data_IF_010336064990
#
_entry.id   IF_010336064990
#
_cell.length_a   1.000
_cell.length_b   1.000
_cell.length_c   1.000
_cell.angle_alpha   90.00
_cell.angle_beta   90.00
_cell.angle_gamma   90.00
#
_symmetry.space_group_name_H-M   'P 1'
#
loop_
_entity.id
_entity.type
_entity.pdbx_description
1 polymer ?
#
# COMPACT_ATOMS: atom_id res chain seq x y z
N UNK A 1 55.68 0.93 20.58
CA UNK A 1 54.80 0.60 19.73
C UNK A 1 53.37 1.59 19.78
N UNK A 2 53.03 3.01 19.10
CA UNK A 2 52.69 3.52 19.38
C UNK A 2 50.94 3.20 18.75
N UNK A 3 50.20 3.56 19.52
CA UNK A 3 48.77 2.88 18.76
C UNK A 3 48.49 4.30 18.69
N UNK A 4 47.85 4.05 17.03
CA UNK A 4 47.51 5.36 16.62
C UNK A 4 45.78 5.54 17.08
N UNK A 5 45.61 6.66 17.19
CA UNK A 5 44.53 7.44 17.60
C UNK A 5 43.49 7.86 16.60
N UNK A 6 42.48 6.45 16.10
CA UNK A 6 41.65 7.07 15.27
C UNK A 6 40.65 7.74 15.61
N UNK A 7 41.05 9.20 14.97
CA UNK A 7 40.48 10.58 15.02
C UNK A 7 38.59 9.71 14.91
N UNK A 8 38.16 10.34 15.75
CA UNK A 8 36.60 9.94 15.57
C UNK A 8 35.77 11.37 14.61
N UNK A 9 36.00 11.41 13.35
CA UNK A 9 35.67 12.51 12.25
C UNK A 9 34.29 12.79 13.18
N UNK A 10 33.84 13.58 13.74
CA UNK A 10 32.30 14.69 14.03
C UNK A 10 31.72 14.46 12.96
N UNK A 11 31.21 13.11 12.57
CA UNK A 11 29.77 13.39 11.91
C UNK A 11 28.96 14.31 11.90
N UNK A 12 29.40 15.35 10.71
CA UNK A 12 28.27 16.69 10.82
C UNK A 12 27.23 16.36 10.86
N UNK A 13 26.41 16.84 12.10
CA UNK A 13 24.64 16.85 12.63
C UNK A 13 23.82 17.11 11.14
N UNK A 14 23.56 15.61 10.87
CA UNK A 14 22.59 15.56 9.65
C UNK A 14 21.29 16.74 10.29
N UNK A 15 20.78 17.79 9.64
CA UNK A 15 19.98 18.38 9.88
C UNK A 15 19.26 18.88 8.56
N UNK A 16 18.15 18.47 8.23
CA UNK A 16 17.00 18.56 8.04
C UNK A 16 16.06 19.89 8.09
N UNK A 17 15.82 20.78 7.56
CA UNK A 17 14.44 21.47 8.08
C UNK A 17 13.67 21.77 7.03
N UNK A 18 12.12 22.12 7.10
CA UNK A 18 10.53 21.59 6.14
C UNK A 18 10.14 22.57 6.95
N UNK A 19 9.02 23.38 5.91
CA UNK A 19 7.56 24.10 6.88
C UNK A 19 6.60 22.70 6.70
N UNK A 20 5.95 22.71 7.75
CA UNK A 20 5.11 21.31 7.69
C UNK A 20 4.15 21.69 8.65
N UNK A 21 2.93 20.81 8.16
CA UNK A 21 1.84 21.08 8.83
C UNK A 21 1.43 19.86 9.84
N UNK A 22 1.46 19.94 11.22
CA UNK A 22 1.13 18.74 12.12
C UNK A 22 -0.45 18.76 12.63
N UNK A 23 -0.97 17.80 12.32
CA UNK A 23 -2.44 17.33 12.68
C UNK A 23 -2.48 17.29 14.12
N UNK A 24 -3.42 18.09 15.02
CA UNK A 24 -3.57 18.01 16.46
C UNK A 24 -4.71 18.52 17.11
N UNK A 25 -5.53 17.43 17.52
CA UNK A 25 -6.83 17.98 18.23
C UNK A 25 -8.05 18.81 17.19
N UNK A 26 -8.12 17.50 15.91
CA UNK A 26 -8.98 17.71 14.81
C UNK A 26 -8.63 19.17 14.00
N UNK A 27 -7.61 19.72 13.89
CA UNK A 27 -6.82 20.60 12.88
C UNK A 27 -5.68 20.48 12.73
N UNK A 28 -4.77 20.94 11.49
CA UNK A 28 -4.07 20.98 10.48
C UNK A 28 -3.17 22.52 10.82
N UNK A 29 -2.39 22.65 12.20
CA UNK A 29 -1.38 23.47 12.59
C UNK A 29 0.07 23.67 11.89
N UNK A 30 0.37 24.60 11.47
CA UNK A 30 1.49 25.42 10.79
C UNK A 30 2.28 25.40 11.71
N UNK A 31 3.42 25.09 11.09
CA UNK A 31 4.92 24.65 11.85
C UNK A 31 6.24 24.66 11.65
N UNK A 32 7.23 24.35 11.49
CA UNK A 32 8.65 23.93 10.97
C UNK A 32 9.06 22.18 11.82
N UNK A 33 9.30 21.79 10.55
CA UNK A 33 9.73 20.28 11.03
C UNK A 33 11.27 20.30 10.86
N UNK A 34 11.64 19.82 11.79
CA UNK A 34 13.48 19.55 11.78
C UNK A 34 13.76 18.50 11.98
N UNK A 35 14.55 17.39 11.32
CA UNK A 35 15.06 16.34 11.46
C UNK A 35 16.82 16.57 11.90
N UNK A 36 16.95 15.50 12.68
CA UNK A 36 18.19 15.82 13.15
C UNK A 36 18.97 14.11 13.62
N UNK A 37 19.88 14.08 13.68
CA UNK A 37 20.78 12.49 13.82
C UNK A 37 20.12 12.11 14.69
N UNK A 38 19.61 12.86 15.79
CA UNK A 38 19.36 11.52 16.92
C UNK A 38 17.70 11.96 17.00
N UNK A 39 17.12 13.02 16.60
CA UNK A 39 15.70 13.26 16.79
C UNK A 39 14.90 13.79 16.02
N UNK A 40 14.00 14.02 15.85
CA UNK A 40 12.47 14.99 15.41
C UNK A 40 12.25 15.88 16.28
N UNK A 41 12.49 17.35 15.67
CA UNK A 41 11.60 18.28 16.45
C UNK A 41 10.70 18.85 15.41
N UNK A 42 9.68 19.29 15.79
CA UNK A 42 8.24 20.03 15.10
C UNK A 42 7.75 21.06 16.69
N UNK A 43 8.02 22.30 15.59
CA UNK A 43 7.95 23.33 16.37
C UNK A 43 6.43 24.48 15.50
N UNK A 44 5.35 24.50 16.41
CA UNK A 44 4.61 25.45 15.72
C UNK A 44 4.18 26.26 16.77
N UNK A 45 2.98 27.68 16.29
CA UNK A 45 2.49 28.86 17.43
C UNK A 45 2.03 28.34 18.41
N UNK A 46 1.75 26.83 18.73
CA UNK A 46 1.24 26.17 20.07
C UNK A 46 2.29 25.65 21.13
N UNK A 47 3.68 25.59 20.57
CA UNK A 47 4.37 24.99 21.01
C UNK A 47 5.40 23.99 20.19
N UNK A 48 6.34 23.43 20.88
CA UNK A 48 7.36 22.43 20.54
C UNK A 48 6.97 20.95 20.80
N UNK A 49 7.23 19.83 20.16
CA UNK A 49 7.34 18.50 20.34
C UNK A 49 9.06 18.24 19.96
N UNK A 50 9.14 17.38 20.78
CA UNK A 50 10.61 16.41 20.52
C UNK A 50 10.68 15.17 20.67
N UNK A 51 10.42 14.04 19.66
CA UNK A 51 10.76 12.85 19.59
C UNK A 51 12.49 12.33 19.13
N UNK A 52 12.67 11.39 20.19
CA UNK A 52 14.14 10.31 19.75
C UNK A 52 13.64 9.86 18.27
N UNK A 53 14.57 9.60 16.93
CA UNK A 53 14.66 8.81 16.53
C UNK A 53 14.33 7.27 16.43
N UNK A 54 15.07 6.99 17.96
CA UNK A 54 15.05 5.88 18.32
C UNK A 54 13.85 5.25 18.37
N UNK A 55 12.38 6.17 18.87
CA UNK A 55 11.13 5.35 18.89
C UNK A 55 10.18 5.95 18.14
N UNK A 56 11.06 5.77 16.86
CA UNK A 56 10.07 5.56 15.61
C UNK A 56 9.92 3.80 15.25
N UNK A 57 8.84 3.70 15.31
CA UNK A 57 8.30 2.00 14.94
C UNK A 57 8.39 1.83 13.75
N UNK A 58 7.08 2.77 13.00
CA UNK A 58 6.40 2.78 11.89
C UNK A 58 6.87 4.13 11.29
N UNK A 59 6.63 4.04 9.92
CA UNK A 59 6.39 5.33 8.68
C UNK A 59 5.07 4.77 7.94
N UNK A 60 3.90 5.70 7.82
CA UNK A 60 2.89 5.05 6.48
C UNK A 60 2.62 6.31 5.57
N UNK A 61 2.71 6.70 4.47
CA UNK A 61 1.88 7.72 3.89
C UNK A 61 0.46 7.32 3.76
N UNK A 62 -0.35 8.46 3.86
CA UNK A 62 -2.02 8.20 3.91
C UNK A 62 -2.71 9.24 3.34
N UNK A 63 -3.38 8.91 3.08
CA UNK A 63 -4.41 10.12 2.28
C UNK A 63 -5.73 10.35 2.28
N UNK A 64 -6.56 11.12 3.15
CA UNK A 64 -7.81 11.89 3.58
C UNK A 64 -8.49 12.43 2.63
N UNK A 65 -9.13 12.19 1.44
CA UNK A 65 -9.84 13.34 0.66
C UNK A 65 -8.93 13.40 -0.43
N UNK A 66 -8.68 14.46 -0.46
CA UNK A 66 -7.14 15.61 -1.74
C UNK A 66 -5.95 15.48 -1.01
N UNK A 67 -6.03 15.58 0.37
CA UNK A 67 -4.92 15.92 1.46
C UNK A 67 -3.38 14.14 1.71
N UNK A 68 -2.24 14.61 1.65
CA UNK A 68 -1.64 13.34 1.42
C UNK A 68 -1.07 13.78 2.64
N UNK A 69 -0.69 12.92 3.78
CA UNK A 69 0.09 12.99 4.58
C UNK A 69 1.07 11.84 5.37
N UNK A 70 1.95 12.30 5.88
CA UNK A 70 2.94 11.33 6.62
C UNK A 70 2.57 10.67 8.12
N UNK A 71 2.46 9.55 8.46
CA UNK A 71 2.08 8.86 9.74
C UNK A 71 3.08 8.59 10.53
N UNK A 72 3.95 9.06 11.40
CA UNK A 72 4.81 8.75 11.54
C UNK A 72 4.66 7.91 13.36
N UNK A 73 4.50 6.87 13.33
CA UNK A 73 4.23 5.98 14.69
C UNK A 73 5.36 6.05 15.66
N UNK A 74 5.43 6.51 17.16
CA UNK A 74 6.51 6.39 17.69
C UNK A 74 5.86 6.34 19.17
N UNK A 75 6.07 5.16 19.59
CA UNK A 75 5.88 4.02 21.12
C UNK A 75 4.30 4.12 20.55
N UNK A 76 3.48 4.97 21.60
CA UNK A 76 2.63 4.68 21.51
C UNK A 76 1.92 6.02 20.96
N UNK A 77 2.13 7.13 20.27
CA UNK A 77 2.17 7.99 19.66
C UNK A 77 2.12 8.01 18.12
N UNK A 78 1.48 8.75 17.78
CA UNK A 78 1.43 8.57 16.25
C UNK A 78 1.44 10.57 15.80
N UNK A 79 2.18 10.51 14.79
CA UNK A 79 2.28 11.96 14.39
C UNK A 79 1.65 12.66 13.16
N UNK A 80 0.83 13.02 12.34
CA UNK A 80 0.44 13.50 11.39
C UNK A 80 1.20 14.42 10.69
N UNK A 81 1.53 14.54 9.53
CA UNK A 81 2.42 15.77 9.05
C UNK A 81 2.02 15.85 7.44
N UNK A 82 1.87 16.48 6.98
CA UNK A 82 1.71 17.46 6.06
C UNK A 82 3.01 17.92 5.38
N UNK A 83 3.79 17.63 4.88
CA UNK A 83 5.34 17.76 4.38
C UNK A 83 5.15 18.46 2.71
N UNK A 84 6.11 19.47 2.37
CA UNK A 84 5.96 19.53 0.99
C UNK A 84 6.67 18.88 0.08
N UNK A 85 6.04 18.29 -1.12
CA UNK A 85 6.76 17.16 -2.20
C UNK A 85 8.23 17.30 -1.89
N UNK A 86 8.62 18.71 -2.36
CA UNK A 86 10.59 18.45 -2.42
C UNK A 86 10.93 17.82 -1.13
N UNK A 87 10.17 17.95 -0.35
CA UNK A 87 11.20 17.67 1.15
C UNK A 87 10.60 16.60 1.84
N UNK A 88 9.43 15.58 1.37
CA UNK A 88 8.88 14.96 1.85
C UNK A 88 9.90 13.50 1.27
N UNK A 89 10.23 13.26 0.41
CA UNK A 89 11.08 12.01 -0.03
C UNK A 89 12.32 11.87 0.22
N UNK A 90 13.10 13.20 0.79
CA UNK A 90 14.56 12.85 1.63
C UNK A 90 14.43 12.77 2.71
N UNK A 91 13.29 13.35 3.42
CA UNK A 91 13.01 13.09 5.03
C UNK A 91 12.24 12.10 4.83
N UNK A 92 11.57 11.03 4.02
CA UNK A 92 11.08 9.60 4.62
C UNK A 92 11.93 8.66 4.25
N UNK A 93 12.89 9.22 3.41
CA UNK A 93 14.04 8.11 3.30
C UNK A 93 15.10 7.98 4.51
N UNK A 94 14.89 8.98 5.06
CA UNK A 94 15.96 8.87 5.78
C UNK A 94 15.32 8.47 7.39
N UNK A 95 14.07 9.32 7.90
CA UNK A 95 13.64 8.83 8.88
C UNK A 95 13.14 6.62 8.67
N UNK A 96 12.87 6.52 7.43
CA UNK A 96 13.30 5.01 7.21
C UNK A 96 14.63 3.92 7.36
N UNK A 97 15.73 4.59 6.73
CA UNK A 97 16.63 3.97 7.76
C UNK A 97 17.36 3.92 9.19
N UNK A 98 16.41 4.57 9.89
CA UNK A 98 16.64 5.03 11.12
C UNK A 98 15.66 4.65 12.08
N UNK A 99 14.95 3.56 11.61
CA UNK A 99 13.84 2.72 12.13
C UNK A 99 14.58 1.36 12.65
N UNK A 100 14.57 1.19 13.91
CA UNK A 100 15.02 0.23 14.23
C UNK A 100 14.12 -1.40 13.87
N UNK A 101 14.84 -1.79 13.25
CA UNK A 101 14.44 -3.47 12.29
C UNK A 101 15.68 -4.24 13.19
N UNK A 102 15.23 -5.42 12.90
CA UNK A 102 15.94 -6.62 12.52
C UNK A 102 16.01 -6.52 11.06
N UNK A 103 17.43 -6.58 10.89
CA UNK A 103 17.75 -6.35 9.53
C UNK A 103 18.68 -7.33 8.72
N UNK A 104 18.16 -8.30 7.76
CA UNK A 104 18.10 -9.33 7.17
C UNK A 104 19.21 -9.10 5.64
N UNK A 105 20.04 -8.81 4.87
CA UNK A 105 20.67 -9.00 4.07
C UNK A 105 20.02 -9.44 2.60
N UNK A 106 19.12 -9.20 1.70
CA UNK A 106 18.52 -9.86 0.56
C UNK A 106 18.57 -9.25 -0.85
N UNK A 107 18.21 -10.16 -1.66
CA UNK A 107 18.10 -9.75 -2.87
C UNK A 107 16.56 -9.72 -2.96
N UNK A 108 15.91 -8.81 -3.48
CA UNK A 108 14.48 -8.56 -3.88
C UNK A 108 13.94 -8.07 -5.35
N UNK A 109 13.03 -8.66 -5.61
CA UNK A 109 11.99 -8.20 -6.86
C UNK A 109 11.03 -7.28 -6.90
N UNK A 110 10.60 -6.42 -6.76
CA UNK A 110 9.49 -5.71 -6.33
C UNK A 110 8.82 -4.22 -7.32
N UNK A 111 7.41 -5.04 -7.86
CA UNK A 111 6.76 -6.03 -7.71
C UNK A 111 7.37 -6.77 -8.56
N UNK A 112 7.19 -8.29 -8.91
CA UNK A 112 7.49 -8.96 -9.74
C UNK A 112 6.26 -9.18 -10.93
N UNK A 113 5.03 -9.24 -10.26
CA UNK A 113 3.68 -8.89 -10.67
C UNK A 113 2.88 -7.93 -10.27
N UNK A 114 1.71 -7.49 -10.93
CA UNK A 114 0.75 -6.84 -10.77
C UNK A 114 -0.65 -7.49 -11.00
N UNK A 115 -1.65 -7.89 -10.19
CA UNK A 115 -2.89 -8.24 -10.41
C UNK A 115 -2.44 -9.85 -12.09
N UNK A 116 -1.59 -10.41 -11.04
CA UNK A 116 -1.22 -11.44 -12.34
C UNK A 116 -0.06 -10.97 -13.52
N UNK A 117 -0.07 -10.20 -13.51
CA UNK A 117 0.80 -9.77 -14.81
C UNK A 117 2.24 -9.29 -14.40
N UNK A 118 3.15 -9.70 -15.40
CA UNK A 118 4.62 -9.30 -14.82
C UNK A 118 4.89 -8.27 -15.38
N UNK A 119 5.94 -7.95 -14.28
CA UNK A 119 6.03 -6.29 -14.29
C UNK A 119 7.83 -6.27 -15.20
N UNK A 120 7.29 -5.68 -16.60
CA UNK A 120 8.60 -5.97 -17.50
C UNK A 120 9.85 -4.52 -16.92
N UNK A 121 10.62 -5.15 -17.00
CA UNK A 121 11.51 -3.98 -16.82
C UNK A 121 12.11 -4.00 -15.23
N UNK A 122 11.32 -4.25 -14.64
CA UNK A 122 12.06 -4.76 -12.89
C UNK A 122 13.19 -5.58 -12.75
N UNK A 123 14.11 -4.67 -12.00
CA UNK A 123 15.13 -5.76 -11.57
C UNK A 123 15.53 -6.15 -9.84
N UNK A 124 16.07 -6.94 -9.97
CA UNK A 124 16.48 -7.67 -8.34
C UNK A 124 17.46 -6.32 -7.93
N UNK A 125 16.93 -6.25 -6.35
CA UNK A 125 17.86 -4.90 -6.46
C UNK A 125 18.41 -5.74 -4.90
N UNK A 126 19.43 -5.63 -4.46
CA UNK A 126 20.63 -5.61 -3.19
C UNK A 126 19.94 -4.49 -2.29
N UNK A 127 19.30 -5.07 -0.88
CA UNK A 127 18.86 -4.36 -0.01
C UNK A 127 18.88 -5.30 1.48
N UNK A 128 17.99 -4.40 2.37
CA UNK A 128 17.95 -5.24 3.33
C UNK A 128 16.12 -5.48 3.44
N UNK A 129 15.65 -6.61 3.94
CA UNK A 129 14.47 -6.63 4.56
C UNK A 129 14.37 -6.55 6.76
N UNK A 130 13.77 -4.97 6.74
CA UNK A 130 13.78 -4.94 8.53
C UNK A 130 11.92 -5.34 8.67
N UNK A 131 12.37 -5.91 9.83
CA UNK A 131 11.56 -6.62 10.79
C UNK A 131 10.63 -5.66 11.91
N UNK A 132 10.01 -4.65 11.44
CA UNK A 132 9.66 -4.03 12.60
C UNK A 132 8.23 -4.82 13.41
N UNK A 133 7.55 -3.61 14.44
CA UNK A 133 6.44 -4.05 15.15
C UNK A 133 4.73 -4.68 14.06
N UNK A 134 4.80 -3.32 13.32
CA UNK A 134 3.81 -3.38 12.40
C UNK A 134 3.68 -3.30 10.79
N UNK A 135 4.58 -3.96 10.76
CA UNK A 135 4.97 -3.96 9.12
C UNK A 135 6.49 -4.64 8.90
N UNK A 136 6.97 -4.73 7.69
CA UNK A 136 8.05 -4.97 7.65
C UNK A 136 8.29 -4.11 6.22
N UNK A 137 10.11 -4.06 6.00
CA UNK A 137 10.43 -2.98 4.92
C UNK A 137 11.53 -3.87 3.92
N UNK A 138 11.12 -3.36 2.79
CA UNK A 138 12.51 -3.57 1.58
C UNK A 138 13.01 -2.16 2.02
N UNK A 139 14.63 -2.44 2.12
CA UNK A 139 14.99 -1.19 2.50
C UNK A 139 16.57 -1.17 0.98
N UNK A 140 16.23 -0.59 -0.07
CA UNK A 140 17.63 -0.69 -0.98
C UNK A 140 18.23 1.06 -1.10
N UNK A 141 18.93 1.21 -1.54
CA UNK A 141 19.35 2.36 -2.15
C UNK A 141 18.36 3.71 -3.01
N UNK A 142 17.47 2.66 -3.98
CA UNK A 142 16.55 3.30 -4.82
C UNK A 142 15.09 3.49 -4.27
N UNK A 143 14.74 2.08 -3.67
CA UNK A 143 13.60 1.95 -2.77
C UNK A 143 13.46 1.91 -1.49
N UNK A 144 12.28 2.12 -1.16
CA UNK A 144 12.08 2.10 0.72
C UNK A 144 10.79 2.01 0.12
N UNK A 145 10.61 0.14 0.44
CA UNK A 145 9.31 -0.37 0.46
C UNK A 145 8.35 -1.08 1.70
N UNK A 146 7.94 -0.47 2.32
CA UNK A 146 6.59 -0.68 3.54
C UNK A 146 5.41 -1.78 3.27
N UNK A 147 5.47 -2.78 3.67
CA UNK A 147 4.38 -3.45 3.57
C UNK A 147 3.76 -3.98 5.14
N UNK A 148 2.69 -4.02 5.03
CA UNK A 148 1.66 -4.13 6.47
C UNK A 148 1.62 -5.37 6.77
N UNK A 149 1.38 -6.09 7.95
CA UNK A 149 1.29 -7.85 7.95
C UNK A 149 -0.17 -7.54 7.25
N UNK A 150 -0.89 -6.96 7.74
CA UNK A 150 -2.34 -7.27 7.17
C UNK A 150 -2.38 -6.84 5.83
N UNK A 151 -1.47 -6.39 4.98
CA UNK A 151 -2.10 -6.43 3.29
C UNK A 151 -1.23 -7.54 3.14
N UNK A 152 -0.80 -8.44 3.78
CA UNK A 152 0.05 -9.93 3.34
C UNK A 152 -0.92 -10.76 2.93
N UNK A 153 -1.19 -11.21 2.21
CA UNK A 153 -2.02 -12.62 1.33
C UNK A 153 -1.74 -13.90 1.81
N UNK A 154 0.11 -13.98 1.53
CA UNK A 154 0.56 -15.51 1.25
C UNK A 154 2.14 -15.20 1.07
N UNK A 155 2.84 -16.12 1.59
CA UNK A 155 4.14 -16.47 1.92
C UNK A 155 4.31 -17.58 1.61
N UNK A 156 4.99 -18.17 0.82
CA UNK A 156 5.52 -19.71 0.17
C UNK A 156 6.72 -19.49 -0.05
N UNK A 157 7.40 -20.72 -0.62
CA UNK A 157 8.56 -20.91 -1.08
C UNK A 157 8.39 -21.81 -2.51
N UNK A 158 9.27 -20.66 -3.53
CA UNK A 158 8.95 -21.33 -5.00
C UNK A 158 10.51 -21.47 -5.77
N UNK A 159 10.47 -22.12 -6.77
CA UNK A 159 11.54 -22.57 -7.28
C UNK A 159 11.49 -21.22 -8.73
N UNK A 160 12.63 -20.32 -8.72
CA UNK A 160 12.75 -19.34 -9.91
C UNK A 160 14.02 -19.55 -10.84
N UNK A 161 14.12 -19.46 -12.38
CA UNK A 161 15.38 -19.19 -12.95
C UNK A 161 15.53 -18.29 -12.80
N UNK A 162 16.69 -17.82 -11.87
CA UNK A 162 17.49 -16.18 -12.13
C UNK A 162 18.64 -16.60 -12.59
N UNK A 163 18.75 -15.96 -13.75
CA UNK A 163 20.04 -16.06 -14.66
C UNK A 163 19.50 -17.44 -15.64
N UNK A 164 20.95 -18.56 -15.49
CA UNK A 164 20.91 -19.91 -15.85
C UNK A 164 20.62 -21.31 -15.06
N UNK A 165 20.38 -20.52 -14.12
CA UNK A 165 20.22 -21.73 -12.26
C UNK A 165 18.92 -21.39 -11.68
N UNK A 166 18.18 -22.81 -11.59
CA UNK A 166 17.29 -22.49 -10.51
C UNK A 166 17.52 -22.15 -9.23
N UNK A 167 16.59 -21.12 -8.34
CA UNK A 167 17.04 -20.86 -6.79
C UNK A 167 15.89 -20.47 -6.25
N UNK A 168 15.59 -21.28 -4.84
CA UNK A 168 14.70 -20.87 -4.17
C UNK A 168 14.35 -19.71 -3.50
N UNK A 169 13.07 -18.99 -3.80
CA UNK A 169 12.93 -17.47 -3.61
C UNK A 169 11.64 -17.99 -1.96
N UNK A 170 11.35 -16.73 -1.43
CA UNK A 170 10.47 -16.86 -1.06
C UNK A 170 9.99 -15.59 -1.45
N UNK A 171 8.41 -16.19 -2.01
CA UNK A 171 7.18 -15.47 -2.90
C UNK A 171 6.38 -14.77 -1.42
N UNK A 172 6.47 -13.29 -1.39
CA UNK A 172 5.62 -12.49 -0.77
C UNK A 172 4.28 -12.20 -1.56
N UNK A 173 3.00 -12.31 -1.56
CA UNK A 173 1.95 -11.73 -1.98
C UNK A 173 1.56 -10.63 -0.94
N UNK A 174 1.12 -9.83 -1.23
CA UNK A 174 0.25 -8.77 -0.62
C UNK A 174 -0.59 -7.39 -1.92
N UNK A 175 -1.44 -6.82 -0.90
CA UNK A 175 -2.59 -6.37 -1.62
C UNK A 175 -1.72 -4.56 -1.52
N UNK A 176 -1.84 -3.66 -2.45
CA UNK A 176 -1.73 -2.37 -2.24
C UNK A 176 -2.46 -2.02 -3.51
N UNK A 177 -3.36 -0.53 -2.64
CA UNK A 177 -4.26 0.16 -3.43
C UNK A 177 -5.34 -1.06 -4.43
N UNK A 178 -5.59 -2.18 -3.40
CA UNK A 178 -6.65 -3.01 -4.12
C UNK A 178 -6.09 -4.33 -5.22
N UNK A 179 -5.04 -3.97 -5.46
CA UNK A 179 -4.20 -4.88 -6.44
C UNK A 179 -3.25 -5.96 -5.81
N UNK A 180 -3.37 -7.07 -6.12
CA UNK A 180 -2.72 -8.10 -5.88
C UNK A 180 -1.51 -7.81 -6.47
N UNK A 181 0.03 -7.57 -5.60
CA UNK A 181 1.43 -7.58 -5.86
C UNK A 181 1.74 -8.86 -5.52
N UNK A 182 2.67 -9.53 -6.34
CA UNK A 182 4.05 -10.44 -5.85
C UNK A 182 5.36 -9.62 -5.94
N UNK A 183 6.47 -10.04 -5.07
CA UNK A 183 7.21 -9.79 -4.18
C UNK A 183 8.21 -11.41 -4.25
N UNK A 184 9.40 -11.00 -4.90
CA UNK A 184 10.50 -12.49 -4.88
C UNK A 184 11.36 -11.94 -3.91
N UNK A 185 11.93 -13.10 -2.64
CA UNK A 185 13.14 -12.69 -1.89
C UNK A 185 14.15 -13.41 -2.17
N UNK A 186 15.42 -13.29 -2.59
CA UNK A 186 16.42 -14.32 -2.28
C UNK A 186 17.51 -13.89 -1.19
N UNK A 187 17.92 -15.02 -0.68
CA UNK A 187 18.37 -15.32 0.23
C UNK A 187 19.39 -16.04 0.64
N UNK A 188 20.09 -16.92 1.48
CA UNK A 188 20.47 -17.95 1.65
C UNK A 188 19.44 -18.55 2.70
N UNK A 189 19.64 -19.74 2.85
CA UNK A 189 18.30 -20.94 2.99
C UNK A 189 18.19 -20.64 4.70
N UNK A 190 19.14 -20.17 5.59
CA UNK A 190 18.84 -19.62 6.57
C UNK A 190 18.01 -18.90 7.52
N UNK A 191 18.75 -17.81 6.44
CA UNK A 191 18.37 -16.58 6.28
C UNK A 191 16.37 -16.42 5.70
N UNK A 192 16.77 -17.05 4.89
CA UNK A 192 15.35 -17.85 4.61
C UNK A 192 14.01 -18.30 5.25
N UNK A 193 14.69 -18.95 5.59
CA UNK A 193 13.89 -19.76 6.94
C UNK A 193 13.32 -18.51 8.21
N UNK A 194 14.74 -18.05 8.68
CA UNK A 194 13.63 -17.03 9.88
C UNK A 194 13.08 -15.87 9.14
N UNK A 195 13.32 -15.59 7.88
CA UNK A 195 12.27 -14.41 7.42
C UNK A 195 10.88 -15.07 7.16
N UNK A 196 10.72 -16.53 6.31
CA UNK A 196 9.79 -16.75 6.36
C UNK A 196 8.74 -17.42 7.68
N UNK A 197 9.82 -17.87 8.83
CA UNK A 197 9.48 -18.01 10.42
C UNK A 197 8.37 -16.55 11.19
N UNK A 198 9.64 -15.42 10.93
CA UNK A 198 8.77 -14.29 11.33
C UNK A 198 7.90 -14.05 10.39
N UNK A 199 7.55 -13.72 9.32
CA UNK A 199 6.49 -13.02 8.50
C UNK A 199 5.27 -14.34 8.93
N UNK A 200 5.48 -15.38 8.98
CA UNK A 200 4.65 -16.51 9.02
C UNK A 200 3.82 -15.81 10.35
N UNK A 201 4.58 -15.98 11.34
CA UNK A 201 4.09 -15.68 12.80
C UNK A 201 3.35 -14.53 12.97
N UNK A 202 3.75 -13.21 12.50
CA UNK A 202 3.33 -11.78 12.17
C UNK A 202 2.07 -11.63 11.92
N UNK A 203 2.04 -12.32 10.62
CA UNK A 203 0.72 -12.53 9.79
C UNK A 203 -0.23 -13.71 10.04
N UNK A 204 -0.21 -13.92 10.72
CA UNK A 204 -1.03 -15.42 11.34
C UNK A 204 -2.72 -14.91 12.31
N UNK A 205 -2.64 -13.61 12.86
CA UNK A 205 -2.99 -13.19 13.43
C UNK A 205 -4.28 -12.42 12.36
N UNK A 206 -3.95 -12.13 11.19
CA UNK A 206 -5.02 -11.71 10.61
C UNK A 206 -4.88 -12.46 9.15
N UNK A 207 -4.56 -14.00 9.19
CA UNK A 207 -5.14 -15.04 8.80
C UNK A 207 -7.07 -14.72 8.79
N UNK A 208 -7.79 -14.96 8.08
CA UNK A 208 -9.29 -14.81 8.28
C UNK A 208 -9.85 -16.64 8.19
N UNK A 209 -10.55 -17.37 9.36
CA UNK A 209 -10.70 -18.80 9.48
C UNK A 209 -11.65 -18.40 8.09
N UNK A 210 -11.88 -18.32 7.16
CA UNK A 210 -12.96 -18.89 5.98
C UNK A 210 -14.53 -19.68 6.58
N UNK A 211 -14.32 -20.01 7.57
CA UNK A 211 -15.74 -20.56 8.16
C UNK A 211 -16.92 -19.85 8.01
N UNK A 212 -17.79 -20.19 7.76
CA UNK A 212 -19.26 -19.24 7.12
C UNK A 212 -19.56 -18.76 6.14
N UNK A 213 -19.18 -18.94 5.40
CA UNK A 213 -19.22 -18.31 3.72
C UNK A 213 -19.64 -20.07 3.01
N UNK A 214 -21.17 -19.88 2.16
CA UNK A 214 -21.34 -20.78 1.57
C UNK A 214 -20.22 -20.79 -0.37
N UNK A 215 -20.36 -21.52 -0.46
CA UNK A 215 -20.09 -21.93 -1.55
C UNK A 215 -19.69 -21.01 -2.94
N UNK A 216 -20.93 -20.67 -3.22
CA UNK A 216 -21.45 -19.57 -3.98
C UNK A 216 -20.85 -18.18 -3.60
N UNK A 217 -20.53 -18.09 -2.36
CA UNK A 217 -19.73 -16.97 -1.85
C UNK A 217 -18.70 -16.94 -1.96
N UNK A 218 -17.82 -17.95 -1.77
CA UNK A 218 -16.08 -17.98 -2.02
C UNK A 218 -15.89 -18.21 -3.62
N UNK A 219 -17.00 -18.34 -4.78
CA UNK A 219 -17.40 -18.42 -5.92
C UNK A 219 -17.07 -16.77 -6.35
N UNK A 220 -17.96 -16.04 -5.64
CA UNK A 220 -18.11 -14.51 -5.83
C UNK A 220 -16.57 -13.96 -5.17
N UNK A 221 -16.15 -14.69 -4.41
CA UNK A 221 -15.14 -14.06 -3.91
C UNK A 221 -13.75 -14.27 -4.88
N UNK A 222 -13.68 -15.42 -5.59
CA UNK A 222 -13.24 -15.74 -6.45
C UNK A 222 -12.77 -15.06 -7.43
N UNK A 223 -14.03 -14.81 -8.02
CA UNK A 223 -14.54 -13.76 -9.61
C UNK A 223 -13.90 -12.29 -9.47
N UNK A 224 -14.42 -12.13 -7.63
CA UNK A 224 -13.59 -10.51 -7.54
C UNK A 224 -12.06 -10.61 -7.91
N UNK A 225 -11.34 -11.75 -6.87
CA UNK A 225 -10.09 -11.54 -7.22
C UNK A 225 -9.49 -11.98 -8.83
N UNK A 226 -10.39 -12.65 -9.38
CA UNK A 226 -9.97 -12.21 -10.90
C UNK A 226 -10.35 -11.25 -11.65
N UNK A 227 -10.86 -9.74 -10.79
CA UNK A 227 -10.69 -8.82 -11.70
C UNK A 227 -12.63 -8.55 -12.29
N UNK A 228 -12.97 -9.55 -12.31
CA UNK A 228 -14.24 -9.48 -13.10
C UNK A 228 -14.91 -8.56 -12.26
N UNK A 229 -15.75 -7.71 -13.10
CA UNK A 229 -16.79 -6.67 -12.75
C UNK A 229 -18.36 -7.76 -12.18
N UNK A 230 -19.04 -7.06 -11.32
CA UNK A 230 -20.33 -7.11 -10.58
C UNK A 230 -21.45 -7.78 -11.97
N UNK A 231 -20.98 -6.62 -13.10
CA UNK A 231 -22.03 -7.42 -14.06
C UNK A 231 -21.96 -8.15 -14.61
N UNK A 232 -20.38 -8.74 -15.20
CA UNK A 232 -20.25 -10.18 -15.41
C UNK A 232 -20.56 -11.15 -14.31
N UNK A 233 -20.14 -10.98 -13.09
CA UNK A 233 -20.56 -12.08 -11.79
C UNK A 233 -21.81 -12.36 -12.08
N UNK A 234 -23.07 -11.34 -11.76
CA UNK A 234 -24.38 -11.49 -12.13
C UNK A 234 -24.69 -12.26 -13.17
N UNK A 235 -24.20 -11.89 -14.35
CA UNK A 235 -24.54 -12.97 -15.75
C UNK A 235 -24.24 -14.45 -15.53
N UNK A 236 -22.94 -14.68 -14.83
CA UNK A 236 -21.72 -15.96 -14.87
C UNK A 236 -23.03 -16.72 -14.11
N UNK A 237 -22.94 -15.95 -12.72
CA UNK A 237 -23.59 -16.92 -11.77
C UNK A 237 -25.00 -16.94 -11.66
N UNK A 238 -25.60 -16.41 -12.53
CA UNK A 238 -26.99 -15.98 -12.74
C UNK A 238 -28.07 -15.28 -11.57
N UNK A 239 -27.47 -14.26 -10.86
CA UNK A 239 -27.64 -13.61 -9.84
C UNK A 239 -28.62 -12.59 -10.32
N UNK A 240 -29.54 -12.17 -9.00
CA UNK A 240 -29.51 -10.31 -9.58
C UNK A 240 -29.11 -9.79 -8.64
N UNK A 241 -29.09 -8.13 -8.82
CA UNK A 241 -27.83 -7.61 -8.23
C UNK A 241 -28.32 -7.58 -6.45
N UNK A 242 -29.46 -7.85 -5.67
CA UNK A 242 -29.52 -7.75 -4.59
C UNK A 242 -28.91 -8.93 -3.92
N UNK A 243 -28.93 -9.94 -4.73
CA UNK A 243 -28.24 -11.65 -4.26
C UNK A 243 -26.96 -11.38 -4.07
N UNK A 244 -26.61 -10.67 -5.34
CA UNK A 244 -24.73 -10.41 -5.29
C UNK A 244 -24.51 -9.20 -4.15
N UNK A 245 -25.39 -8.50 -4.10
CA UNK A 245 -25.07 -7.06 -2.65
C UNK A 245 -24.74 -7.43 -1.79
N UNK A 246 -25.83 -8.38 -1.18
CA UNK A 246 -25.83 -9.70 -0.23
C UNK A 246 -24.62 -10.05 -0.04
N UNK A 247 -24.33 -10.74 -0.70
CA UNK A 247 -22.76 -11.57 -0.47
C UNK A 247 -21.65 -10.75 -0.62
N UNK A 248 -21.58 -10.04 -1.44
CA UNK A 248 -20.68 -8.80 -1.33
C UNK A 248 -20.57 -7.78 0.26
N UNK A 249 -21.66 -7.84 1.20
CA UNK A 249 -21.78 -7.21 1.92
C UNK A 249 -21.37 -8.17 3.36
N UNK A 250 -22.00 -9.59 2.65
CA UNK A 250 -21.17 -10.40 3.95
C UNK A 250 -20.23 -10.26 3.70
N UNK A 251 -19.08 -10.49 2.47
CA UNK A 251 -17.91 -10.98 2.69
C UNK A 251 -17.34 -9.61 3.20
N UNK A 252 -17.58 -8.16 3.54
CA UNK A 252 -17.12 -6.72 3.94
C UNK A 252 -17.20 -7.23 5.27
N UNK A 253 -18.43 -7.91 5.65
CA UNK A 253 -18.53 -7.96 7.16
C UNK A 253 -17.27 -9.22 7.37
N UNK A 254 -16.87 -9.66 6.77
CA UNK A 254 -15.95 -10.65 7.26
C UNK A 254 -14.63 -10.40 6.90
N UNK A 255 -14.66 -8.83 6.16
CA UNK A 255 -13.36 -8.08 6.36
C UNK A 255 -12.48 -8.89 5.01
N UNK A 256 -13.24 -10.12 3.91
CA UNK A 256 -12.56 -10.06 3.23
C UNK A 256 -12.43 -9.51 1.75
N UNK A 257 -14.03 -8.45 2.15
CA UNK A 257 -13.42 -7.31 0.71
C UNK A 257 -14.11 -6.24 1.30
N UNK A 258 -13.64 -5.11 0.30
CA UNK A 258 -14.52 -3.69 0.38
C UNK A 258 -14.96 -3.52 -0.63
N UNK A 259 -16.00 -2.71 -0.23
CA UNK A 259 -17.21 -2.00 -1.31
C UNK A 259 -16.00 -0.38 -1.54
N UNK A 260 -15.76 -0.55 -2.71
CA UNK A 260 -15.08 0.65 -3.56
C UNK A 260 -16.07 1.23 -4.45
N UNK A 261 -17.29 0.63 -5.21
CA UNK A 261 -18.28 1.26 -5.53
C UNK A 261 -19.35 1.28 -6.04
N UNK A 262 -20.64 2.13 -5.21
CA UNK A 262 -22.04 1.61 -5.09
C UNK A 262 -22.62 1.72 -6.58
N UNK A 263 -23.43 0.68 -6.95
CA UNK A 263 -24.09 0.58 -8.49
C UNK A 263 -25.45 1.21 -8.50
N UNK A 264 -25.82 2.29 -8.61
CA UNK A 264 -26.76 2.90 -8.95
C UNK A 264 -27.72 2.43 -10.73
N UNK A 265 -28.62 1.85 -10.22
CA UNK A 265 -29.67 1.22 -11.89
C UNK A 265 -30.51 2.23 -11.72
N UNK A 266 -30.62 2.96 -13.16
CA UNK A 266 -31.80 4.08 -13.56
C UNK A 266 -32.70 4.00 -14.39
N UNK A 267 -34.05 3.76 -14.21
CA UNK A 267 -34.94 3.73 -15.77
C UNK A 267 -35.46 4.69 -15.74
N UNK A 268 -35.43 5.01 -17.06
CA UNK A 268 -36.24 5.91 -17.81
C UNK A 268 -37.74 6.50 -17.35
N UNK A 269 -38.34 6.94 -16.88
CA UNK A 269 -39.52 7.45 -16.45
C UNK A 269 -40.08 8.17 -18.13
N UNK A 270 -41.76 7.91 -17.65
CA UNK A 270 -42.46 8.67 -19.11
C UNK A 270 -41.83 9.89 -19.82
N UNK A 271 -41.31 10.30 -18.29
CA UNK A 271 -40.98 11.68 -19.41
C UNK A 271 -39.47 11.64 -19.73
N UNK A 272 -39.18 10.83 -19.36
CA UNK A 272 -37.27 10.69 -19.55
C UNK A 272 -37.15 10.05 -21.08
N UNK A 273 -38.14 8.81 -21.40
CA UNK A 273 -38.72 8.15 -22.50
C UNK A 273 -38.82 9.46 -23.75
N UNK A 274 -39.96 10.46 -23.50
CA UNK A 274 -40.42 11.13 -24.32
C UNK A 274 -39.19 12.28 -24.38
N UNK A 275 -38.19 12.55 -23.61
CA UNK A 275 -37.41 13.53 -23.86
C UNK A 275 -36.32 12.72 -24.99
N UNK A 276 -35.76 11.43 -24.49
CA UNK A 276 -35.19 10.53 -25.87
C UNK A 276 -35.53 10.57 -27.45
N UNK A 277 -36.44 10.49 -27.08
CA UNK A 277 -37.72 10.33 -28.49
C UNK A 277 -37.69 11.51 -29.16
N UNK A 278 -37.83 12.71 -28.34
CA UNK A 278 -37.41 14.05 -28.96
C UNK A 278 -36.49 14.60 -29.50
N UNK A 279 -35.69 14.21 -28.53
CA UNK A 279 -33.99 14.08 -28.90
C UNK A 279 -33.53 14.00 -30.47
N UNK A 280 -34.08 12.25 -30.25
CA UNK A 280 -33.72 11.76 -31.32
C UNK A 280 -34.17 12.04 -33.08
N UNK A 281 -35.49 12.95 -32.76
CA UNK A 281 -36.26 13.24 -33.72
C UNK A 281 -35.51 14.59 -34.28
N UNK A 282 -35.03 15.44 -33.48
CA UNK A 282 -34.15 16.75 -33.51
C UNK A 282 -32.87 16.21 -34.39
N UNK A 283 -32.18 15.47 -33.61
CA UNK A 283 -30.97 14.96 -34.73
C UNK A 283 -31.45 14.51 -36.14
N UNK A 284 -32.26 13.15 -35.84
CA UNK A 284 -32.50 13.08 -36.83
C UNK A 284 -33.30 13.88 -38.46
N UNK A 285 -33.66 15.22 -38.55
CA UNK A 285 -34.31 16.37 -39.01
C UNK A 285 -32.93 17.33 -39.39
N UNK A 286 -31.81 17.48 -38.37
CA UNK A 286 -30.33 18.03 -39.01
C UNK A 286 -29.54 17.17 -39.83
N UNK A 287 -30.16 16.05 -40.09
CA UNK A 287 -29.57 14.89 -41.08
C UNK A 287 -30.15 14.76 -42.32
N UNK A 288 -31.10 15.79 -42.31
CA UNK A 288 -31.96 15.09 -43.53
C UNK A 288 -31.64 17.00 -44.25
N UNK A 289 -32.00 17.81 -43.10
CA UNK A 289 -31.47 19.19 -43.63
C UNK A 289 -30.07 19.17 -44.15
N UNK A 290 -28.34 18.56 -44.09
CA UNK A 290 -27.48 18.28 -44.52
C UNK A 290 -27.52 17.46 -46.59
N UNK A 291 -28.80 16.58 -46.19
CA UNK A 291 -27.96 16.17 -47.39
C UNK A 291 -29.32 16.66 -48.45
N UNK A 292 -30.24 17.82 -48.77
CA UNK A 292 -30.69 18.79 -49.54
C UNK A 292 -30.38 20.12 -49.59
N UNK A 293 -28.44 20.26 -48.69
CA UNK A 293 -27.85 21.48 -49.29
C UNK A 293 -26.46 21.29 -50.25
#
# INVERSE_FOLDING_TARGET
>A
MKRANIDKRKRGELKVRSHAYLYKSGEWIEGDLIVESSRIKITTNRGGIIYPLDNIEDLRMEKDGNKEYLTIDIGEDSLKLIIPKKSLSPIYRYLTFNIKFDKFLVYFLSPESRGGVFSMGVKWERGFIGIGKRAFWFLSREKQLRMGYDDISVIERDVRTIGEKERTVLVVNHVDRGEVMTTLILCPETTMALIEGYLTELTDKYKIKGEGLSDIEKEVATLVYSGIDSITIESMLGLDLDTLSGYCEKLEKFGLAKVVKVRKEVELTPKGVNFVRESAKKDSGLIDQIKEA
#
